data_IF_346857880158
#
_entry.id   IF_346857880158
#
_cell.length_a   1.000
_cell.length_b   1.000
_cell.length_c   1.000
_cell.angle_alpha   90.00
_cell.angle_beta   90.00
_cell.angle_gamma   90.00
#
_symmetry.space_group_name_H-M   'P 1'
#
loop_
_entity.id
_entity.type
_entity.pdbx_description
1 polymer ?
#
# COMPACT_ATOMS: atom_id res chain seq x y z
N UNK A 1 -11.32 11.56 12.35
CA UNK A 1 -11.18 10.10 12.56
C UNK A 1 -11.16 9.54 10.71
N UNK A 2 -9.69 9.05 9.98
CA UNK A 2 -9.65 7.99 8.87
C UNK A 2 -10.24 7.69 8.31
N UNK A 3 -11.37 7.83 7.99
CA UNK A 3 -12.27 6.68 6.84
C UNK A 3 -12.01 5.80 6.17
N UNK A 4 -10.45 6.02 5.51
CA UNK A 4 -9.97 4.64 4.71
C UNK A 4 -9.46 4.24 6.04
N UNK A 5 -8.80 4.17 7.15
CA UNK A 5 -8.53 3.19 8.43
C UNK A 5 -9.78 2.65 8.92
N UNK A 6 -10.65 3.12 9.10
CA UNK A 6 -11.64 1.95 9.66
C UNK A 6 -12.03 1.07 8.55
N UNK A 7 -11.84 1.67 6.66
CA UNK A 7 -12.38 0.74 6.13
C UNK A 7 -11.82 -0.35 5.70
N UNK A 8 -10.29 0.01 5.81
CA UNK A 8 -9.36 -1.27 6.20
C UNK A 8 -9.43 -1.89 7.54
N UNK A 9 -9.51 -1.68 8.79
CA UNK A 9 -9.78 -2.45 9.99
C UNK A 9 -11.16 -3.45 9.80
N UNK A 10 -12.13 -2.77 9.20
CA UNK A 10 -13.36 -3.29 9.14
C UNK A 10 -13.17 -5.01 8.02
N UNK A 11 -12.66 -4.71 6.71
CA UNK A 11 -12.42 -5.62 5.74
C UNK A 11 -10.70 -6.96 6.22
N UNK A 12 -9.99 -5.82 7.31
CA UNK A 12 -9.14 -6.73 7.57
C UNK A 12 -8.87 -6.99 9.05
N UNK A 13 -10.41 -7.15 9.69
CA UNK A 13 -10.35 -7.24 11.33
C UNK A 13 -9.23 -8.33 11.85
N UNK A 14 -8.65 -8.99 11.18
CA UNK A 14 -7.35 -10.04 11.61
C UNK A 14 -6.07 -9.39 11.73
N UNK A 15 -5.75 -8.28 10.91
CA UNK A 15 -4.59 -7.59 10.67
C UNK A 15 -3.90 -6.70 12.31
N UNK A 16 -5.10 -6.41 12.96
CA UNK A 16 -4.84 -6.13 14.45
C UNK A 16 -5.21 -6.43 15.18
N UNK A 17 -4.40 -6.27 16.64
CA UNK A 17 -5.17 -7.34 17.48
C UNK A 17 -5.55 -6.03 18.56
N UNK A 18 -6.04 -6.33 19.64
CA UNK A 18 -6.71 -5.13 21.09
C UNK A 18 -5.30 -4.92 21.55
N UNK A 19 -3.97 -5.22 21.64
CA UNK A 19 -2.47 -4.68 22.32
C UNK A 19 -2.05 -4.31 21.35
N UNK A 20 -2.40 -3.75 20.23
CA UNK A 20 -1.32 -3.16 19.00
C UNK A 20 -1.33 -1.96 19.43
N UNK A 21 -0.41 -1.34 19.23
CA UNK A 21 -0.13 0.36 19.82
C UNK A 21 -0.13 1.02 18.27
N UNK A 22 -0.91 1.57 17.81
CA UNK A 22 -1.27 2.07 16.31
C UNK A 22 -1.33 3.73 16.73
N UNK A 23 0.03 4.58 16.00
CA UNK A 23 0.19 5.69 16.33
C UNK A 23 -0.19 6.24 14.81
N UNK A 24 -0.85 7.52 13.92
CA UNK A 24 -0.49 7.76 13.36
C UNK A 24 -0.02 9.04 13.09
N UNK A 25 1.24 9.09 12.14
CA UNK A 25 1.91 10.12 11.79
C UNK A 25 2.13 10.93 11.21
N UNK A 26 0.92 10.67 9.66
CA UNK A 26 0.80 12.65 8.92
C UNK A 26 -0.06 11.48 8.24
N UNK A 27 -0.93 12.83 7.09
CA UNK A 27 -1.05 12.23 5.82
C UNK A 27 -0.54 12.47 4.24
N UNK A 28 -0.46 12.50 3.81
CA UNK A 28 -0.20 12.63 2.73
C UNK A 28 -1.26 13.11 1.05
N UNK A 29 -1.16 13.31 -0.03
CA UNK A 29 -1.47 13.73 -1.27
C UNK A 29 -0.95 13.27 -2.37
N UNK A 30 -1.44 11.91 -3.21
CA UNK A 30 -0.60 11.37 -3.86
C UNK A 30 0.76 10.51 -4.09
N UNK A 31 1.08 9.66 -4.71
CA UNK A 31 2.28 9.07 -4.96
C UNK A 31 2.67 9.62 -6.76
N UNK A 32 3.55 10.15 -6.68
CA UNK A 32 3.58 10.82 -7.94
C UNK A 32 5.06 9.75 -8.53
N UNK A 33 5.91 8.87 -7.83
CA UNK A 33 6.68 8.18 -8.26
C UNK A 33 7.81 8.72 -9.38
N UNK A 34 8.94 8.25 -9.83
CA UNK A 34 9.71 8.57 -10.96
C UNK A 34 9.44 8.49 -11.68
N UNK A 35 9.75 9.35 -13.09
CA UNK A 35 9.30 9.12 -14.48
C UNK A 35 10.09 7.83 -15.32
N UNK A 36 10.58 7.25 -14.39
CA UNK A 36 10.86 5.35 -15.32
C UNK A 36 9.36 4.85 -14.48
N UNK A 37 8.88 5.02 -13.56
CA UNK A 37 8.12 4.50 -12.26
C UNK A 37 6.59 4.93 -13.95
N UNK A 38 6.73 6.28 -14.12
CA UNK A 38 5.44 7.03 -14.87
C UNK A 38 5.29 6.42 -16.47
N UNK A 39 6.34 5.76 -16.97
CA UNK A 39 6.54 5.91 -18.29
C UNK A 39 6.36 3.89 -18.37
N UNK A 40 6.53 3.55 -17.28
CA UNK A 40 6.60 1.35 -17.27
C UNK A 40 4.67 1.54 -16.74
N UNK A 41 4.60 2.02 -16.05
CA UNK A 41 3.04 1.64 -15.36
C UNK A 41 2.25 3.28 -15.22
N UNK A 42 2.25 3.45 -16.51
CA UNK A 42 1.11 4.74 -16.87
C UNK A 42 -0.53 4.78 -15.89
N UNK A 43 -1.11 3.90 -15.89
CA UNK A 43 -2.04 3.55 -15.98
C UNK A 43 -2.31 3.54 -14.14
N UNK A 44 -1.19 2.83 -13.51
CA UNK A 44 -1.07 2.88 -12.17
C UNK A 44 -0.61 4.29 -11.32
N UNK A 45 0.34 5.31 -12.31
CA UNK A 45 0.66 6.54 -12.01
C UNK A 45 -0.33 7.50 -11.76
N UNK A 46 -1.07 6.99 -12.39
CA UNK A 46 -2.20 8.03 -12.82
C UNK A 46 -3.01 7.95 -11.33
N UNK A 47 -3.30 6.80 -10.96
CA UNK A 47 -3.97 6.16 -9.73
C UNK A 47 -3.59 6.91 -8.35
N UNK A 48 -2.11 6.48 -8.19
CA UNK A 48 -1.80 6.55 -7.62
C UNK A 48 -1.52 8.30 -7.14
N UNK A 49 -1.12 8.82 -8.28
CA UNK A 49 -1.04 10.49 -7.95
C UNK A 49 -2.47 11.06 -7.72
N UNK A 50 -3.53 10.26 -7.91
CA UNK A 50 -5.25 10.13 -6.63
C UNK A 50 -5.05 9.90 -5.97
N UNK A 51 -4.44 8.72 -5.21
CA UNK A 51 -4.16 8.51 -3.47
C UNK A 51 -4.42 9.48 -2.75
N UNK A 52 -4.92 8.76 -1.22
CA UNK A 52 -4.73 9.57 -0.40
C UNK A 52 -3.56 8.50 0.67
N UNK A 53 -3.32 9.48 0.60
CA UNK A 53 -1.73 8.38 1.85
C UNK A 53 -2.09 8.89 3.30
N UNK A 54 -2.21 7.88 4.29
CA UNK A 54 -1.90 7.61 5.94
C UNK A 54 -0.40 7.04 5.65
N UNK A 55 -0.38 7.36 6.88
CA UNK A 55 0.96 7.22 7.19
C UNK A 55 0.68 6.77 8.80
N UNK A 56 0.77 5.67 9.27
CA UNK A 56 0.74 5.24 10.76
C UNK A 56 1.69 4.30 10.98
N UNK A 57 2.24 4.21 12.18
CA UNK A 57 3.29 2.70 12.93
C UNK A 57 2.36 2.11 13.41
N UNK A 58 2.50 0.48 13.55
CA UNK A 58 1.93 -0.32 14.71
C UNK A 58 2.98 -0.84 15.22
N UNK A 59 2.56 -1.34 16.42
CA UNK A 59 4.23 -1.74 17.45
C UNK A 59 5.18 -0.83 17.10
N UNK A 60 5.75 -0.38 16.26
CA UNK A 60 7.05 0.81 15.68
C UNK A 60 7.49 0.40 14.96
N UNK A 61 6.57 -0.08 13.95
CA UNK A 61 6.83 -0.62 12.47
C UNK A 61 5.68 0.48 11.50
N UNK A 62 6.87 1.16 10.48
CA UNK A 62 6.25 2.13 9.85
C UNK A 62 5.14 1.39 8.53
N UNK A 63 4.16 1.92 8.32
CA UNK A 63 3.15 1.65 7.07
C UNK A 63 2.45 3.17 6.60
N UNK A 64 2.17 2.42 5.42
CA UNK A 64 1.76 3.92 4.57
C UNK A 64 0.18 2.64 3.85
N UNK A 65 -0.40 3.27 4.25
CA UNK A 65 -2.35 2.82 3.52
C UNK A 65 -2.33 4.28 2.43
N UNK A 66 -2.57 3.28 1.28
CA UNK A 66 -2.55 4.62 -0.07
C UNK A 66 -4.50 4.13 -0.69
N UNK A 67 -5.09 5.20 -0.69
CA UNK A 67 -5.82 4.26 -0.81
C UNK A 67 -6.52 5.36 -1.74
N UNK A 68 -8.18 5.10 -2.67
CA UNK A 68 -8.75 5.90 -3.70
C UNK A 68 -10.02 5.36 -3.32
N UNK A 69 -10.69 6.18 -4.40
CA UNK A 69 -12.33 5.54 -4.50
C UNK A 69 -12.94 4.82 -5.36
N UNK A 70 -13.49 4.22 -5.39
CA UNK A 70 -14.32 3.27 -6.03
C UNK A 70 -15.56 3.77 -6.74
N UNK A 71 -16.33 3.23 -7.73
CA UNK A 71 -16.96 3.69 -8.32
C UNK A 71 -18.41 3.72 -7.37
N UNK A 72 -18.99 2.48 -6.80
CA UNK A 72 -19.22 2.80 -5.90
C UNK A 72 -19.44 3.42 -4.79
N UNK A 73 -18.03 4.74 -4.68
CA UNK A 73 -18.39 5.39 -3.37
C UNK A 73 -17.60 4.65 -2.40
N UNK A 74 -17.30 3.59 -2.35
CA UNK A 74 -16.54 2.65 -1.44
C UNK A 74 -14.81 2.78 -1.46
N UNK A 75 -14.33 3.11 -0.43
CA UNK A 75 -12.43 3.18 0.01
C UNK A 75 -11.94 1.72 0.23
N UNK A 76 -11.23 1.92 -1.33
CA UNK A 76 -10.01 0.79 -1.13
C UNK A 76 -8.75 1.04 -1.36
N UNK A 77 -7.68 0.18 -1.24
CA UNK A 77 -6.49 0.21 -1.99
C UNK A 77 -5.97 -0.55 -0.81
N UNK A 78 -4.15 -0.14 -0.58
CA UNK A 78 -3.47 -1.18 0.10
C UNK A 78 -2.55 -0.57 1.11
N UNK A 79 -2.30 -1.30 2.18
CA UNK A 79 -1.55 -1.36 3.16
C UNK A 79 0.01 -1.61 2.61
N UNK A 80 0.87 -0.73 2.47
CA UNK A 80 1.99 -0.74 2.01
C UNK A 80 3.07 -0.90 3.59
N UNK A 81 4.32 -1.97 3.90
CA UNK A 81 4.87 -1.75 4.83
C UNK A 81 6.47 -0.30 4.04
N UNK A 82 6.47 0.48 4.66
CA UNK A 82 7.49 1.37 4.76
C UNK A 82 8.97 0.76 4.72
N UNK A 83 9.11 0.43 3.22
CA UNK A 83 10.54 -0.50 3.30
C UNK A 83 11.82 0.24 3.84
N UNK A 84 12.41 -0.51 4.74
CA UNK A 84 14.00 -0.31 4.84
C UNK A 84 15.03 -0.50 3.64
N UNK A 85 14.72 -0.52 2.42
CA UNK A 85 15.17 -0.37 1.39
C UNK A 85 15.76 -1.62 1.10
N UNK A 86 15.67 -2.85 1.68
CA UNK A 86 16.15 -4.31 1.73
C UNK A 86 16.07 -5.07 0.74
N UNK A 87 15.44 -4.72 -0.17
CA UNK A 87 14.70 -4.80 -1.65
C UNK A 87 15.96 -5.27 -2.27
N UNK A 88 17.19 -4.95 -2.17
CA UNK A 88 18.24 -4.99 -3.29
C UNK A 88 18.73 -6.14 -3.49
N UNK A 89 18.68 -7.31 -2.86
CA UNK A 89 18.74 -8.66 -2.82
C UNK A 89 17.83 -9.69 -3.77
N UNK A 90 16.21 -8.88 -4.20
CA UNK A 90 15.38 -9.92 -4.80
C UNK A 90 15.99 -10.08 -6.29
N UNK A 91 16.24 -11.27 -6.60
CA UNK A 91 16.71 -11.71 -7.74
C UNK A 91 15.14 -11.20 -9.06
N UNK A 92 14.53 -10.04 -9.11
CA UNK A 92 13.39 -9.69 -9.97
C UNK A 92 13.74 -8.78 -11.47
N UNK A 93 12.81 -8.79 -12.18
CA UNK A 93 12.70 -8.19 -13.30
C UNK A 93 12.90 -6.69 -13.27
N UNK A 94 13.35 -5.74 -13.82
CA UNK A 94 13.49 -4.52 -13.60
C UNK A 94 12.16 -3.84 -13.24
N UNK A 95 10.80 -4.38 -14.14
CA UNK A 95 9.56 -3.66 -13.55
C UNK A 95 8.92 -3.63 -12.35
N UNK A 96 9.14 -4.93 -11.53
CA UNK A 96 9.16 -5.45 -10.38
C UNK A 96 10.12 -4.66 -9.32
N UNK A 97 11.20 -4.32 -9.56
CA UNK A 97 12.21 -3.64 -9.05
C UNK A 97 11.72 -2.00 -8.80
N UNK A 98 11.26 -1.38 -9.54
CA UNK A 98 10.63 -0.15 -9.97
C UNK A 98 9.16 -0.05 -9.24
N UNK A 99 8.58 -1.13 -9.17
CA UNK A 99 7.44 -1.33 -8.43
C UNK A 99 7.25 -1.15 -6.70
N UNK A 100 8.43 -2.16 -5.84
CA UNK A 100 8.87 -2.25 -4.96
C UNK A 100 10.06 -0.92 -4.84
N UNK A 101 10.66 -0.04 -5.09
CA UNK A 101 11.42 1.20 -4.88
C UNK A 101 10.07 2.19 -4.89
N UNK A 102 8.91 2.08 -5.39
CA UNK A 102 7.98 3.38 -5.58
C UNK A 102 7.23 2.95 -4.38
N UNK A 103 6.49 1.68 -4.58
CA UNK A 103 5.43 1.43 -3.87
C UNK A 103 5.85 0.83 -2.63
N UNK A 104 6.93 0.05 -2.37
CA UNK A 104 7.00 -0.97 -1.60
C UNK A 104 6.27 -1.54 -1.53
N UNK A 105 7.07 -3.11 -0.14
CA UNK A 105 5.90 -4.13 -0.41
C UNK A 105 4.27 -3.81 0.15
N UNK A 106 4.04 -4.27 -0.77
CA UNK A 106 1.89 -4.40 -0.18
C UNK A 106 1.66 -5.63 0.95
N UNK A 107 1.66 -5.18 1.86
CA UNK A 107 0.91 -6.19 2.97
C UNK A 107 -0.14 -6.57 2.96
N UNK A 108 -1.27 -5.90 2.90
CA UNK A 108 -2.71 -6.26 2.51
C UNK A 108 -3.08 -5.54 1.28
N UNK A 109 -4.35 -6.31 1.14
CA UNK A 109 -5.43 -4.74 0.39
C UNK A 109 -6.44 -4.85 1.49
N UNK A 110 -7.33 -3.68 0.56
CA UNK A 110 -8.77 -3.83 1.73
C UNK A 110 -9.75 -3.60 0.36
N UNK A 111 -10.80 -3.80 0.35
CA UNK A 111 -11.92 -3.55 -0.57
C UNK A 111 -11.29 -3.67 -2.05
N UNK A 112 -10.62 -4.85 -1.98
CA UNK A 112 -10.17 -4.75 -3.66
C UNK A 112 -10.85 -5.13 -5.00
N UNK A 113 -11.09 -4.40 -6.27
CA UNK A 113 -11.30 -4.25 -7.44
C UNK A 113 -11.61 -5.89 -7.79
N UNK A 114 -12.88 -6.73 -8.33
CA UNK A 114 -12.30 -7.87 -8.65
C UNK A 114 -11.19 -8.07 -9.67
N UNK A 115 -10.98 -7.45 -10.48
CA UNK A 115 -9.56 -7.88 -11.24
C UNK A 115 -8.18 -6.69 -10.35
N UNK A 116 -8.11 -7.06 -9.38
CA UNK A 116 -6.87 -6.72 -8.40
C UNK A 116 -5.73 -7.01 -9.00
N UNK A 117 -5.01 -6.34 -8.31
CA UNK A 117 -3.30 -6.68 -8.78
C UNK A 117 -2.89 -7.67 -7.56
N UNK A 118 -3.62 -7.57 -6.48
CA UNK A 118 -3.09 -8.36 -5.41
C UNK A 118 -4.04 -9.82 -5.29
N UNK A 119 -5.06 -9.73 -5.98
CA UNK A 119 -5.93 -10.98 -5.95
C UNK A 119 -4.81 -12.63 -6.28
N UNK A 120 -5.18 -13.10 -5.68
CA UNK A 120 -4.02 -14.75 -5.43
C UNK A 120 -2.98 -14.22 -4.86
N UNK A 121 -2.40 -13.40 -3.91
CA UNK A 121 -0.91 -13.25 -3.09
C UNK A 121 -1.46 -12.60 -1.90
N UNK A 122 -0.65 -13.37 -1.21
CA UNK A 122 -0.86 -13.05 0.52
C UNK A 122 -0.02 -11.95 1.01
N UNK A 123 1.19 -11.17 -0.07
CA UNK A 123 1.69 -10.15 -0.58
C UNK A 123 2.40 -10.06 -1.16
N UNK A 124 3.02 -8.48 -1.61
CA UNK A 124 3.65 -8.47 -2.35
C UNK A 124 4.87 -8.00 -2.01
N UNK A 125 6.25 -9.09 -2.51
CA UNK A 125 7.33 -7.91 -2.36
C UNK A 125 7.42 -8.00 -0.67
N UNK A 126 6.82 -8.81 -0.29
CA UNK A 126 7.67 -8.50 1.51
C UNK A 126 9.03 -9.41 1.63
N UNK A 127 10.05 -9.44 1.88
CA UNK A 127 11.00 -9.52 1.99
C UNK A 127 11.16 -10.91 3.21
N UNK A 128 11.34 -12.10 3.17
CA UNK A 128 11.08 -13.08 4.16
C UNK A 128 11.34 -12.92 5.56
N UNK A 129 10.33 -12.78 6.34
CA UNK A 129 10.36 -12.72 7.52
C UNK A 129 11.08 -12.98 8.89
#
# INVERSE_FOLDING_TARGET
MNEDFYSFKKDNPYFFSERDKVVFTGNGAGIRGSLQFQNTFPILSQLLAQSRVLYFSVNGHDYRLVSWTKKDNQSCGWLNKAGDGSFANLNLIDEHQILLRELGGIEESYNPPESSLSNNQTFMFTGDR
#
